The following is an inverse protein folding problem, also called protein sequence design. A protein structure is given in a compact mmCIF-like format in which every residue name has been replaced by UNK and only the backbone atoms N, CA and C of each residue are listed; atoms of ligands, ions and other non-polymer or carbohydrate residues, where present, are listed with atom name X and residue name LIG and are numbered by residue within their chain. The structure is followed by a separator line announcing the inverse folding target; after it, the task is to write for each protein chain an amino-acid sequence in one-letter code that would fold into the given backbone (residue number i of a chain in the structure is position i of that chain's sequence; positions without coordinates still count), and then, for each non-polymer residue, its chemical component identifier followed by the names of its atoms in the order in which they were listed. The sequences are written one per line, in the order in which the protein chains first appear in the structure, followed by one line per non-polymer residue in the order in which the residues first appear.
data_IF_497487089430
#
_entry.id   IF_497487089430
#
_cell.length_a   1.000
_cell.length_b   1.000
_cell.length_c   1.000
_cell.angle_alpha   90.00
_cell.angle_beta   90.00
_cell.angle_gamma   90.00
#
_symmetry.space_group_name_H-M   'P 1'
#
loop_
_entity.id
_entity.type
_entity.pdbx_description
1 polymer ?
#
# COMPACT_ATOMS: atom_id res chain seq x y z
N UNK A 1 10.92 -5.13 9.49
CA UNK A 1 9.94 -6.03 10.73
C UNK A 1 10.75 -7.20 10.70
N UNK A 2 11.66 -6.85 11.58
CA UNK A 2 12.57 -8.21 12.12
C UNK A 2 11.58 -8.90 13.01
N UNK A 3 10.67 -10.32 11.95
CA UNK A 3 10.36 -11.06 13.40
C UNK A 3 11.19 -11.74 14.74
N UNK A 4 10.26 -11.52 15.64
CA UNK A 4 11.65 -12.15 17.01
C UNK A 4 11.33 -13.56 16.74
N UNK A 5 12.98 -13.77 17.30
CA UNK A 5 13.04 -15.08 17.13
C UNK A 5 12.23 -16.02 18.38
N UNK A 6 12.25 -17.73 17.96
CA UNK A 6 10.94 -18.23 18.40
C UNK A 6 11.06 -18.57 19.63
N UNK A 7 11.73 -17.39 20.59
CA UNK A 7 11.54 -17.25 21.99
C UNK A 7 11.15 -16.20 22.37
N UNK A 8 10.82 -15.19 21.65
CA UNK A 8 10.41 -14.03 22.27
C UNK A 8 8.86 -14.14 22.66
N UNK A 9 8.49 -14.22 23.52
CA UNK A 9 7.02 -14.17 23.86
C UNK A 9 5.75 -13.01 22.94
N UNK A 10 5.37 -14.02 22.57
CA UNK A 10 4.00 -12.92 22.12
C UNK A 10 3.45 -12.39 23.63
N UNK A 11 3.36 -11.24 23.08
CA UNK A 11 3.10 -10.03 24.03
C UNK A 11 1.29 -10.40 24.37
N UNK A 12 0.41 -10.37 25.21
CA UNK A 12 -0.55 -10.85 25.50
C UNK A 12 -1.49 -8.99 25.49
N UNK A 13 -2.48 -9.48 24.06
CA UNK A 13 -2.80 -8.09 24.07
C UNK A 13 -4.28 -8.12 24.78
N UNK A 14 -4.98 -7.39 25.25
CA UNK A 14 -6.26 -7.37 26.13
C UNK A 14 -7.36 -8.25 25.70
N UNK A 15 -7.52 -9.66 26.19
CA UNK A 15 -8.58 -10.18 25.83
C UNK A 15 -8.12 -11.51 25.55
N UNK A 16 -6.62 -12.23 25.92
CA UNK A 16 -5.87 -13.00 25.69
C UNK A 16 -5.84 -14.06 27.07
N UNK A 17 -6.38 -15.77 26.66
CA UNK A 17 -6.98 -16.24 27.72
C UNK A 17 -5.73 -16.71 28.34
N UNK A 18 -5.70 -16.39 29.77
CA UNK A 18 -4.12 -16.74 30.72
C UNK A 18 -3.94 -18.02 30.82
N UNK A 19 -2.45 -18.20 30.40
CA UNK A 19 -2.46 -19.69 30.08
C UNK A 19 -2.72 -20.85 28.51
N UNK A 20 -3.18 -20.54 27.71
CA UNK A 20 -3.14 -20.80 26.46
C UNK A 20 -1.97 -20.94 25.37
N UNK A 21 -2.01 -22.05 25.20
CA UNK A 21 -0.57 -22.06 23.55
C UNK A 21 -1.87 -21.12 22.58
N UNK A 22 -1.16 -20.05 21.95
CA UNK A 22 -1.38 -19.39 21.10
C UNK A 22 -0.60 -20.20 19.90
N UNK A 23 -1.72 -20.12 18.94
CA UNK A 23 -1.39 -21.13 17.63
C UNK A 23 -1.75 -19.42 16.54
N UNK A 24 -0.57 -19.00 15.55
CA UNK A 24 -1.06 -17.98 14.47
C UNK A 24 -2.00 -19.11 14.06
N UNK A 25 -3.11 -18.22 13.66
CA UNK A 25 -3.63 -18.31 12.03
C UNK A 25 -3.34 -17.65 10.97
N UNK A 26 -2.83 -16.52 10.95
CA UNK A 26 -2.44 -15.73 9.68
C UNK A 26 -1.43 -15.18 9.86
N UNK A 27 -0.41 -14.56 9.07
CA UNK A 27 0.05 -13.38 8.85
C UNK A 27 0.00 -12.89 7.77
N UNK A 28 0.02 -11.54 7.81
CA UNK A 28 -0.46 -10.23 6.49
C UNK A 28 0.77 -9.54 6.66
N UNK A 29 1.23 -10.18 5.22
CA UNK A 29 2.58 -9.08 4.69
C UNK A 29 2.23 -8.39 3.53
N UNK A 30 2.67 -7.05 3.78
CA UNK A 30 2.41 -5.68 2.87
C UNK A 30 3.44 -5.75 1.75
N UNK A 31 2.92 -5.31 0.61
CA UNK A 31 3.89 -4.56 -0.73
C UNK A 31 3.29 -3.40 -0.93
N UNK A 32 4.36 -2.48 -0.26
CA UNK A 32 4.21 -1.01 -0.28
C UNK A 32 2.80 -0.25 0.65
N UNK A 33 3.52 0.10 1.82
CA UNK A 33 2.67 0.23 2.95
C UNK A 33 1.83 1.27 2.62
N UNK A 34 1.05 1.69 3.30
CA UNK A 34 0.31 2.72 3.15
C UNK A 34 1.25 3.49 3.62
N UNK A 35 1.79 3.84 4.30
CA UNK A 35 2.70 5.34 5.50
C UNK A 35 3.87 5.41 4.15
N UNK A 36 4.71 4.47 4.12
CA UNK A 36 6.14 4.54 3.63
C UNK A 36 6.49 3.77 2.67
N UNK A 37 5.63 3.25 1.75
CA UNK A 37 5.60 2.24 0.54
C UNK A 37 7.03 0.73 1.47
N UNK A 38 7.15 0.69 2.44
CA UNK A 38 7.86 -0.51 2.76
C UNK A 38 7.40 -1.78 2.14
N UNK A 39 8.18 -2.78 1.89
CA UNK A 39 7.76 -3.80 1.03
C UNK A 39 8.65 -5.31 2.31
N UNK A 40 7.78 -6.22 2.53
CA UNK A 40 7.83 -6.98 3.00
C UNK A 40 8.86 -7.93 2.53
N UNK A 41 9.21 -9.12 3.38
CA UNK A 41 10.30 -10.02 2.65
C UNK A 41 9.89 -11.24 2.41
N UNK A 42 8.80 -11.49 1.70
CA UNK A 42 7.59 -12.35 0.78
C UNK A 42 8.21 -13.72 1.27
N UNK A 43 9.08 -14.26 0.40
CA UNK A 43 9.70 -15.51 0.89
C UNK A 43 10.66 -15.97 1.98
N UNK A 44 10.91 -14.97 3.45
CA UNK A 44 11.14 -15.66 4.35
C UNK A 44 10.00 -15.29 5.01
N UNK A 45 9.15 -14.40 5.01
CA UNK A 45 7.63 -15.00 5.20
C UNK A 45 6.97 -15.88 5.25
N UNK A 46 6.86 -16.19 4.27
CA UNK A 46 6.72 -17.86 3.88
C UNK A 46 6.91 -18.78 4.15
N UNK A 47 8.62 -19.32 4.33
CA UNK A 47 9.19 -19.75 5.16
C UNK A 47 8.87 -20.04 6.55
N UNK A 48 8.46 -19.06 7.24
CA UNK A 48 8.13 -19.08 8.76
C UNK A 48 6.42 -19.99 8.91
N UNK A 49 5.59 -18.91 7.96
CA UNK A 49 4.13 -19.13 7.88
C UNK A 49 4.14 -20.96 7.80
N UNK A 50 4.64 -21.59 6.82
CA UNK A 50 4.70 -22.92 6.89
C UNK A 50 5.09 -23.57 7.32
N UNK A 51 6.27 -23.41 8.55
CA UNK A 51 6.52 -24.53 9.32
C UNK A 51 5.53 -24.07 10.55
N UNK A 52 4.65 -22.97 10.48
CA UNK A 52 3.71 -22.80 11.79
C UNK A 52 2.53 -23.41 11.06
N UNK A 53 1.79 -23.46 10.11
CA UNK A 53 0.67 -23.94 9.69
C UNK A 53 -0.32 -22.59 9.62
N UNK A 54 0.47 -21.88 9.31
CA UNK A 54 -0.38 -20.37 9.56
C UNK A 54 -0.26 -19.63 7.95
N UNK A 55 -1.56 -19.37 7.43
CA UNK A 55 -2.33 -18.55 6.42
C UNK A 55 -1.21 -17.74 5.88
N UNK A 56 -0.83 -17.16 5.08
CA UNK A 56 -0.09 -16.23 4.63
C UNK A 56 -1.08 -15.68 3.53
N UNK A 57 -1.55 -14.25 3.74
CA UNK A 57 -2.11 -13.36 3.13
C UNK A 57 -0.83 -12.20 2.42
N UNK A 58 -0.90 -12.16 1.33
CA UNK A 58 -0.18 -10.30 1.02
C UNK A 58 -1.24 -9.44 0.64
N UNK A 59 -0.86 -8.37 1.29
CA UNK A 59 -1.75 -7.06 0.95
C UNK A 59 -0.77 -6.23 -0.08
N UNK A 60 -1.03 -6.31 -1.53
CA UNK A 60 -0.49 -5.66 -2.36
C UNK A 60 -0.98 -4.23 -3.11
N UNK A 61 -1.93 -3.67 -1.73
CA UNK A 61 -3.15 -3.07 -2.34
C UNK A 61 -2.94 -1.73 -3.49
N UNK A 62 -1.53 -1.18 -3.44
CA UNK A 62 -1.64 0.04 -4.55
C UNK A 62 -0.36 -0.66 -5.03
N UNK A 63 0.62 -1.05 -4.45
CA UNK A 63 1.87 -1.24 -5.12
C UNK A 63 1.91 -2.64 -5.94
N UNK A 64 0.80 -3.48 -6.09
CA UNK A 64 0.48 -4.66 -7.05
C UNK A 64 0.44 -4.00 -8.41
N UNK A 65 -0.19 -2.82 -8.78
CA UNK A 65 -0.39 -2.15 -9.87
C UNK A 65 0.97 -1.92 -10.87
N UNK A 66 1.84 -2.11 -9.93
CA UNK A 66 3.63 -1.55 -10.63
C UNK A 66 3.95 -2.91 -10.85
N UNK A 67 3.17 -3.92 -10.49
CA UNK A 67 3.60 -5.35 -10.95
C UNK A 67 3.46 -5.92 -12.81
N UNK A 68 2.98 -4.91 -13.01
CA UNK A 68 2.48 -4.66 -14.68
C UNK A 68 3.71 -4.30 -15.09
N UNK A 69 4.88 -3.47 -14.76
CA UNK A 69 6.49 -3.54 -15.13
C UNK A 69 7.03 -4.70 -14.82
N UNK A 70 7.88 -5.22 -15.43
CA UNK A 70 8.81 -6.39 -15.94
C UNK A 70 9.87 -5.67 -14.75
N UNK A 71 10.17 -4.57 -14.54
CA UNK A 71 11.40 -3.92 -14.14
C UNK A 71 10.62 -4.41 -12.19
N UNK A 72 9.89 -3.89 -12.26
CA UNK A 72 9.33 -3.84 -10.93
C UNK A 72 8.13 -5.06 -10.14
N UNK A 73 8.39 -6.31 -11.26
CA UNK A 73 8.14 -7.54 -10.70
C UNK A 73 8.66 -7.80 -9.60
N UNK A 74 10.12 -7.72 -8.93
CA UNK A 74 10.85 -8.07 -8.01
C UNK A 74 10.04 -7.68 -6.41
N UNK A 75 9.23 -6.62 -6.54
CA UNK A 75 8.55 -6.25 -4.90
C UNK A 75 7.62 -7.34 -4.99
N UNK A 76 7.39 -8.39 -6.19
CA UNK A 76 6.70 -9.71 -5.70
C UNK A 76 7.30 -11.18 -5.73
N UNK A 77 8.10 -10.81 -5.13
CA UNK A 77 9.45 -12.13 -5.06
C UNK A 77 8.07 -13.08 -4.18
N UNK A 78 8.46 -14.14 -4.44
CA UNK A 78 7.81 -14.85 -3.36
C UNK A 78 5.88 -14.98 -3.13
N UNK A 79 5.40 -13.72 -3.70
CA UNK A 79 3.85 -13.82 -4.32
C UNK A 79 3.38 -15.23 -4.41
N UNK A 80 3.90 -16.21 -4.82
CA UNK A 80 3.46 -17.71 -5.28
C UNK A 80 3.36 -18.81 -4.57
N UNK A 81 3.87 -18.33 -3.17
CA UNK A 81 3.86 -18.67 -1.74
C UNK A 81 2.99 -18.64 -1.03
N UNK A 82 1.74 -17.66 -1.23
CA UNK A 82 0.93 -17.11 -0.70
C UNK A 82 -0.55 -18.04 -0.84
N UNK A 83 -0.96 -17.97 0.30
CA UNK A 83 -2.36 -18.58 0.28
C UNK A 83 -3.54 -17.25 -0.17
N UNK A 84 -2.99 -16.56 -0.27
CA UNK A 84 -4.27 -15.19 -0.66
C UNK A 84 -3.06 -13.50 -0.91
N UNK A 85 -3.78 -13.37 -2.39
CA UNK A 85 -3.52 -11.92 -2.58
C UNK A 85 -4.87 -10.86 -2.69
N UNK A 86 -4.44 -9.76 -2.23
CA UNK A 86 -4.92 -8.43 -2.93
C UNK A 86 -4.08 -7.17 -3.27
N UNK A 87 -4.98 -6.84 -4.87
CA UNK A 87 -4.26 -5.53 -5.15
C UNK A 87 -5.66 -4.85 -5.51
N UNK A 88 -6.03 -3.26 -5.51
CA UNK A 88 -6.62 -2.01 -5.72
C UNK A 88 -6.62 -2.10 -7.13
N UNK A 89 -7.43 -2.31 -8.05
CA UNK A 89 -7.27 -1.55 -9.51
C UNK A 89 -7.84 -0.08 -8.92
N UNK A 90 -8.35 0.09 -8.45
CA UNK A 90 -9.15 1.48 -8.16
C UNK A 90 -7.84 2.94 -7.11
N UNK A 91 -7.26 1.77 -6.97
CA UNK A 91 -5.67 3.22 -6.59
C UNK A 91 -5.29 3.45 -7.77
N UNK A 92 -4.03 2.82 -7.97
CA UNK A 92 -2.89 2.98 -8.71
C UNK A 92 -3.10 2.67 -9.91
N UNK A 93 -4.03 1.91 -10.76
CA UNK A 93 -4.81 1.36 -12.44
C UNK A 93 -5.84 2.12 -12.82
N UNK A 94 -5.69 3.73 -12.04
CA UNK A 94 -7.23 4.62 -12.23
C UNK A 94 -8.51 4.17 -12.20
N UNK A 95 -8.71 3.23 -11.69
CA UNK A 95 -10.04 2.31 -12.30
C UNK A 95 -11.19 3.21 -10.76
N UNK A 96 -12.49 3.63 -11.79
CA UNK A 96 -13.58 4.30 -10.43
C UNK A 96 -13.51 3.90 -9.36
N UNK A 97 -13.37 3.82 -7.94
CA UNK A 97 -13.65 3.65 -6.58
C UNK A 97 -15.14 2.99 -6.36
N UNK A 98 -15.45 1.32 -6.28
CA UNK A 98 -13.90 0.75 -6.06
C UNK A 98 -14.00 -0.53 -7.04
N UNK A 99 -13.03 -0.90 -7.42
CA UNK A 99 -12.75 -1.91 -7.60
C UNK A 99 -11.53 -3.14 -6.94
N UNK A 100 -11.35 -4.17 -6.51
CA UNK A 100 -10.08 -4.79 -5.81
C UNK A 100 -10.32 -6.59 -6.56
N UNK A 101 -8.87 -6.64 -6.67
CA UNK A 101 -8.60 -7.86 -7.32
C UNK A 101 -8.61 -8.83 -6.24
N UNK A 102 -8.78 -9.93 -5.38
CA UNK A 102 -8.52 -10.63 -4.33
C UNK A 102 -8.21 -12.17 -4.98
N UNK A 103 -7.27 -12.94 -4.85
CA UNK A 103 -6.74 -13.73 -5.53
C UNK A 103 -6.75 -14.82 -4.49
N UNK A 104 -6.66 -16.62 -4.38
CA UNK A 104 -7.35 -16.96 -2.90
C UNK A 104 -6.54 -18.26 -3.83
N UNK A 105 -5.81 -19.25 -3.42
CA UNK A 105 -4.90 -20.60 -3.65
C UNK A 105 -6.03 -21.69 -3.76
N UNK A 106 -6.71 -21.85 -2.09
CA UNK A 106 -7.59 -22.95 -2.14
C UNK A 106 -8.77 -22.42 -2.01
N UNK A 107 -9.66 -22.25 -3.28
CA UNK A 107 -11.03 -22.05 -3.36
C UNK A 107 -11.87 -22.86 -2.82
N UNK A 108 -11.69 -23.44 -2.50
CA UNK A 108 -12.45 -24.57 -1.26
C UNK A 108 -12.98 -24.33 0.03
N UNK A 109 -11.66 -24.03 0.99
CA UNK A 109 -11.82 -22.96 1.57
C UNK A 109 -12.39 -21.66 1.74
N UNK A 110 -11.95 -20.94 0.58
CA UNK A 110 -12.78 -19.54 0.29
C UNK A 110 -14.57 -20.18 0.37
N UNK A 111 -15.46 -20.87 -0.14
CA UNK A 111 -15.79 -21.23 -0.34
C UNK A 111 -17.19 -21.97 0.85
N UNK A 112 -16.44 -22.85 1.48
CA UNK A 112 -16.40 -23.18 3.03
C UNK A 112 -17.03 -22.41 3.74
N UNK A 113 -16.42 -20.95 3.86
CA UNK A 113 -16.17 -20.02 4.84
C UNK A 113 -17.25 -18.86 4.85
N UNK A 114 -17.90 -18.79 3.64
CA UNK A 114 -18.63 -17.73 2.81
C UNK A 114 -20.03 -18.56 2.37
N UNK A 115 -19.74 -19.54 1.38
CA UNK A 115 -21.08 -20.11 1.57
C UNK A 115 -22.24 -20.14 2.62
N UNK A 116 -23.49 -19.34 1.86
CA UNK A 116 -24.85 -19.24 2.31
C UNK A 116 -25.56 -19.66 1.50
N UNK A 117 -26.01 -20.87 1.27
CA UNK A 117 -27.24 -21.36 0.31
C UNK A 117 -28.36 -21.78 0.77
N UNK A 118 -29.34 -20.55 1.35
CA UNK A 118 -31.08 -20.75 1.43
C UNK A 118 -31.56 -21.68 0.05
N UNK A 119 -32.40 -22.38 0.11
CA UNK A 119 -32.79 -23.42 -0.08
C UNK A 119 -33.98 -22.61 -1.42
N UNK A 120 -34.19 -21.33 -1.37
CA UNK A 120 -34.64 -20.40 -2.50
C UNK A 120 -33.99 -19.71 -3.54
N UNK A 121 -32.57 -20.30 -3.21
CA UNK A 121 -30.79 -19.87 -3.91
C UNK A 121 -30.37 -20.66 -5.20
N UNK A 122 -30.70 -22.31 -4.68
CA UNK A 122 -30.64 -23.68 -5.28
C UNK A 122 -31.19 -23.81 -6.35
N UNK A 123 -30.22 -23.45 -7.65
CA UNK A 123 -30.86 -23.87 -9.11
C UNK A 123 -30.29 -25.31 -9.64
N UNK A 124 -31.26 -25.89 -10.49
CA UNK A 124 -30.13 -26.98 -11.43
C UNK A 124 -29.45 -26.70 -12.08
N UNK A 125 -28.70 -25.24 -12.06
CA UNK A 125 -27.43 -25.08 -13.02
C UNK A 125 -26.26 -24.75 -11.91
N UNK A 126 -26.51 -24.51 -10.79
CA UNK A 126 -25.70 -24.56 -9.50
C UNK A 126 -24.14 -24.89 -9.88
N UNK A 127 -24.13 -26.47 -10.29
CA UNK A 127 -22.74 -27.20 -10.51
C UNK A 127 -22.37 -26.80 -11.75
N UNK A 128 -22.74 -25.79 -12.77
CA UNK A 128 -22.37 -25.82 -14.17
C UNK A 128 -21.77 -24.48 -13.71
N UNK A 129 -21.82 -23.03 -13.25
CA UNK A 129 -21.46 -22.08 -12.97
C UNK A 129 -20.94 -21.15 -11.87
N UNK A 130 -20.28 -20.54 -11.86
CA UNK A 130 -19.59 -19.95 -10.71
C UNK A 130 -20.28 -18.57 -10.17
N UNK A 131 -20.72 -19.29 -9.18
CA UNK A 131 -21.97 -18.55 -8.30
C UNK A 131 -20.62 -17.56 -7.23
N UNK A 132 -20.98 -16.03 -7.69
CA UNK A 132 -19.51 -15.80 -6.84
C UNK A 132 -20.64 -14.70 -5.54
N UNK A 133 -21.98 -15.29 -5.12
CA UNK A 133 -22.66 -15.04 -4.28
C UNK A 133 -21.86 -15.75 -2.68
N UNK A 134 -20.92 -16.99 -3.17
CA UNK A 134 -20.39 -17.74 -2.37
C UNK A 134 -19.31 -17.49 -1.82
N UNK A 135 -18.62 -16.48 -2.62
CA UNK A 135 -17.36 -16.09 -2.47
C UNK A 135 -16.56 -15.01 -1.67
N UNK A 136 -17.72 -14.59 -0.85
CA UNK A 136 -17.89 -13.72 0.30
C UNK A 136 -19.07 -13.10 0.71
N UNK A 137 -19.07 -12.56 1.66
CA UNK A 137 -20.54 -11.99 2.58
C UNK A 137 -21.46 -10.94 1.69
N UNK A 138 -21.36 -11.01 0.60
CA UNK A 138 -22.29 -9.84 -0.45
C UNK A 138 -22.79 -10.77 -1.08
N UNK A 139 -24.33 -10.67 -1.16
CA UNK A 139 -25.02 -11.64 -1.76
C UNK A 139 -24.90 -11.11 -3.36
N UNK A 140 -25.35 -9.66 -3.49
CA UNK A 140 -25.01 -8.82 -4.96
C UNK A 140 -23.78 -8.21 -5.04
N UNK A 141 -23.66 -8.34 -6.35
CA UNK A 141 -22.11 -7.51 -6.65
C UNK A 141 -22.13 -6.90 -7.09
N UNK A 142 -21.92 -5.79 -7.36
CA UNK A 142 -21.64 -4.46 -8.90
C UNK A 142 -20.75 -5.27 -9.68
N UNK A 143 -20.85 -5.13 -11.01
CA UNK A 143 -20.01 -5.73 -11.80
C UNK A 143 -18.98 -4.87 -12.23
N UNK A 144 -18.17 -4.75 -11.32
CA UNK A 144 -16.50 -3.94 -11.40
C UNK A 144 -15.37 -4.08 -12.26
N UNK A 145 -15.55 -5.79 -12.73
CA UNK A 145 -14.19 -6.02 -13.74
C UNK A 145 -15.19 -5.40 -14.69
N UNK A 146 -15.97 -5.26 -15.01
CA UNK A 146 -16.25 -4.29 -16.41
C UNK A 146 -15.41 -2.94 -16.27
N UNK A 147 -15.53 -2.30 -15.29
CA UNK A 147 -14.66 -0.94 -15.04
C UNK A 147 -13.61 -1.02 -15.28
N UNK A 148 -12.74 -2.51 -15.46
CA UNK A 148 -11.43 -2.74 -15.47
C UNK A 148 -10.75 -2.90 -16.51
N UNK A 149 -11.98 -3.53 -16.98
CA UNK A 149 -11.49 -3.94 -18.62
C UNK A 149 -12.01 -2.45 -19.17
N UNK A 150 -12.58 -1.69 -19.26
CA UNK A 150 -12.26 -0.24 -19.90
C UNK A 150 -11.33 0.41 -19.72
N UNK A 151 -10.96 0.37 -18.32
CA UNK A 151 -9.45 1.30 -18.24
C UNK A 151 -8.34 0.19 -19.24
N UNK A 152 -8.37 -0.91 -19.30
CA UNK A 152 -7.30 -1.66 -19.61
C UNK A 152 -7.39 -1.20 -20.91
N UNK A 153 -8.69 -1.75 -21.64
CA UNK A 153 -9.00 -1.30 -22.91
C UNK A 153 -8.48 0.03 -23.60
N UNK A 154 -8.89 1.37 -22.69
CA UNK A 154 -8.71 2.40 -23.26
C UNK A 154 -7.63 2.70 -22.91
N UNK A 155 -6.35 2.59 -22.29
CA UNK A 155 -5.20 3.29 -21.81
C UNK A 155 -4.15 1.94 -22.34
N UNK A 156 -4.49 0.66 -22.85
CA UNK A 156 -3.71 -0.92 -22.72
C UNK A 156 -2.48 -1.10 -21.84
N UNK A 157 -2.03 -2.07 -21.72
CA UNK A 157 -0.64 -2.43 -20.98
C UNK A 157 0.28 -1.28 -20.74
N UNK A 158 0.53 -0.98 -21.85
CA UNK A 158 2.06 0.12 -22.04
C UNK A 158 1.14 1.50 -22.01
N UNK A 159 1.00 1.76 -22.38
CA UNK A 159 -0.08 3.30 -21.70
C UNK A 159 -0.17 3.30 -20.23
N UNK A 160 -0.43 2.34 -19.62
CA UNK A 160 -0.74 2.07 -17.97
C UNK A 160 0.62 1.96 -17.46
N UNK A 161 1.53 1.37 -17.58
CA UNK A 161 3.06 0.43 -17.81
C UNK A 161 3.58 2.43 -17.78
N UNK A 162 3.60 2.95 -18.83
CA UNK A 162 4.46 3.99 -19.10
C UNK A 162 3.90 5.68 -18.13
N UNK A 163 2.41 5.59 -17.78
CA UNK A 163 1.99 6.16 -16.74
C UNK A 163 2.76 5.61 -15.01
N UNK A 164 2.92 4.39 -14.74
CA UNK A 164 3.16 3.99 -13.68
C UNK A 164 4.73 4.52 -13.77
N UNK A 165 5.50 4.55 -14.76
CA UNK A 165 7.09 4.51 -14.77
C UNK A 165 7.25 6.36 -14.62
N UNK A 166 7.00 6.78 -14.93
CA UNK A 166 6.47 8.11 -14.88
C UNK A 166 6.59 8.82 -13.63
N UNK A 167 5.22 8.11 -13.22
CA UNK A 167 5.34 7.90 -11.17
C UNK A 167 6.38 7.96 -10.53
N UNK A 168 7.03 6.76 -10.67
CA UNK A 168 8.44 6.07 -10.32
C UNK A 168 9.28 7.00 -10.50
N UNK A 169 9.76 7.70 -11.71
CA UNK A 169 10.89 8.66 -12.09
C UNK A 169 10.44 9.89 -11.38
N UNK A 170 9.68 10.60 -11.40
CA UNK A 170 9.02 11.71 -10.46
C UNK A 170 9.31 11.38 -8.69
N UNK A 171 8.93 10.26 -8.54
CA UNK A 171 9.31 10.01 -6.90
C UNK A 171 10.25 9.94 -6.63
N UNK A 172 11.07 9.55 -7.66
CA UNK A 172 12.70 9.36 -7.72
C UNK A 172 13.44 10.66 -7.47
N UNK A 173 12.92 11.92 -8.63
CA UNK A 173 13.51 13.05 -8.89
C UNK A 173 13.23 13.84 -7.54
N UNK A 174 12.08 13.32 -7.24
CA UNK A 174 11.77 14.55 -5.77
C UNK A 174 12.59 14.50 -5.06
N UNK A 175 12.81 12.82 -4.36
CA UNK A 175 13.34 12.46 -3.36
C UNK A 175 14.92 12.91 -3.20
N UNK A 176 15.60 12.91 -4.74
CA UNK A 176 16.55 13.45 -5.01
C UNK A 176 16.80 14.99 -4.76
N UNK A 177 15.72 15.92 -4.88
CA UNK A 177 15.84 17.18 -4.11
C UNK A 177 15.48 17.34 -2.94
N UNK A 178 14.87 16.05 -1.62
CA UNK A 178 14.96 16.26 -0.74
C UNK A 178 16.37 15.97 -0.23
N UNK A 179 16.98 14.81 -0.61
CA UNK A 179 18.10 14.53 0.26
C UNK A 179 19.40 15.93 -0.59
N UNK A 180 19.85 16.54 -1.25
CA UNK A 180 20.19 17.60 -2.16
C UNK A 180 19.92 18.94 -1.01
N UNK A 181 18.92 19.36 -0.37
CA UNK A 181 18.59 20.05 0.44
C UNK A 181 19.38 20.10 1.87
N UNK A 182 20.14 20.75 2.59
CA UNK A 182 20.40 20.64 3.88
C UNK A 182 19.33 20.48 4.86
N UNK A 183 18.56 21.25 4.78
CA UNK A 183 17.06 21.27 5.72
C UNK A 183 16.46 20.58 5.92
N UNK A 184 16.31 19.48 4.59
CA UNK A 184 15.48 18.21 4.57
C UNK A 184 16.31 16.90 4.63
N UNK A 185 15.37 16.34 5.18
CA UNK A 185 15.92 14.54 4.78
C UNK A 185 14.79 13.74 5.04
N UNK A 186 15.29 12.54 4.20
CA UNK A 186 13.98 11.50 3.84
C UNK A 186 13.71 10.29 5.00
N UNK A 187 13.03 10.11 5.04
CA UNK A 187 12.26 9.35 6.49
C UNK A 187 12.23 8.02 6.41
N UNK A 188 11.95 7.66 4.98
CA UNK A 188 11.88 5.79 4.25
C UNK A 188 12.84 6.05 3.15
N UNK A 189 13.02 5.03 2.38
CA UNK A 189 13.37 4.77 1.12
C UNK A 189 12.04 4.69 -0.02
N UNK A 190 12.06 5.56 -0.94
CA UNK A 190 11.50 5.72 -1.93
C UNK A 190 11.43 4.77 -3.36
N UNK A 191 11.28 3.72 -3.18
CA UNK A 191 11.45 2.85 -4.59
C UNK A 191 10.34 2.74 -5.42
N UNK A 192 9.02 3.46 -4.57
CA UNK A 192 7.71 3.61 -5.62
C UNK A 192 7.03 5.36 -5.26
N UNK A 193 6.36 5.65 -6.26
CA UNK A 193 6.22 6.97 -6.42
C UNK A 193 5.21 7.52 -5.27
N UNK A 194 6.00 7.59 -3.60
CA UNK A 194 5.40 8.00 -2.55
C UNK A 194 6.93 8.38 -2.05
N UNK A 195 6.88 9.75 -1.63
CA UNK A 195 8.21 9.73 -0.86
C UNK A 195 7.96 10.72 0.34
N UNK A 196 8.57 10.01 1.83
CA UNK A 196 8.52 10.22 3.23
C UNK A 196 9.19 11.54 3.67
N UNK A 197 8.94 12.34 3.83
CA UNK A 197 10.12 13.53 4.37
C UNK A 197 9.94 14.50 5.19
N UNK A 198 11.06 15.33 6.12
CA UNK A 198 10.71 16.05 6.79
C UNK A 198 11.87 17.56 6.77
N UNK A 199 11.13 18.03 6.99
CA UNK A 199 11.97 19.90 7.10
C UNK A 199 12.70 19.65 8.89
N UNK A 200 13.89 19.84 8.35
CA UNK A 200 14.86 19.83 9.70
C UNK A 200 16.01 20.32 9.45
N UNK A 201 15.86 22.11 9.56
CA UNK A 201 16.77 22.54 10.05
C UNK A 201 17.98 22.38 10.75
N UNK A 202 19.58 22.63 9.72
CA UNK A 202 20.92 22.22 10.43
C UNK A 202 21.00 22.52 11.57
N UNK A 203 20.12 23.89 12.18
CA UNK A 203 20.48 24.41 13.25
C UNK A 203 19.77 23.39 14.42
N UNK A 204 18.93 22.72 13.88
CA UNK A 204 18.21 21.84 15.05
C UNK A 204 18.78 20.44 14.86
N UNK A 205 18.96 19.50 16.20
CA UNK A 205 19.31 18.34 16.18
C UNK A 205 18.22 17.55 15.42
N UNK A 206 18.28 15.98 15.12
CA UNK A 206 17.39 15.77 14.12
C UNK A 206 16.34 14.86 15.30
N UNK A 207 16.21 14.85 16.91
CA UNK A 207 15.26 14.47 17.55
C UNK A 207 15.13 15.45 18.51
N UNK A 208 14.76 16.95 18.09
CA UNK A 208 14.36 18.54 18.73
C UNK A 208 12.93 18.21 18.65
N UNK A 209 12.22 18.24 19.76
CA UNK A 209 10.78 17.99 19.84
C UNK A 209 10.01 19.07 19.11
N UNK A 210 10.59 20.45 18.74
CA UNK A 210 10.08 21.21 17.84
C UNK A 210 9.73 20.86 16.50
N UNK A 211 10.68 19.70 15.76
CA UNK A 211 10.46 19.67 14.57
C UNK A 211 8.93 18.79 14.21
N UNK A 212 8.66 18.20 14.85
CA UNK A 212 7.27 17.81 14.79
C UNK A 212 5.94 19.02 14.40
N UNK A 213 6.32 19.92 15.30
CA UNK A 213 5.34 20.83 14.96
C UNK A 213 5.42 21.93 14.20
N UNK A 214 7.27 22.27 13.57
CA UNK A 214 7.53 23.17 12.40
C UNK A 214 7.16 22.18 10.87
N UNK A 215 7.31 21.01 11.06
CA UNK A 215 6.54 20.33 10.06
C UNK A 215 4.76 20.32 9.73
N UNK A 216 3.96 20.44 10.85
CA UNK A 216 2.60 20.54 11.00
C UNK A 216 2.41 21.95 10.53
N UNK A 217 3.59 22.71 11.08
CA UNK A 217 2.92 24.26 10.64
C UNK A 217 3.39 24.15 8.94
N UNK A 218 4.51 23.82 8.62
CA UNK A 218 4.72 23.67 6.84
C UNK A 218 3.82 23.22 6.08
N UNK A 219 3.35 21.73 6.38
CA UNK A 219 1.83 21.15 5.63
C UNK A 219 0.78 21.77 5.48
N UNK A 220 0.94 22.43 6.74
CA UNK A 220 -0.59 23.48 6.82
C UNK A 220 -0.42 24.59 5.53
N UNK A 221 0.91 25.12 5.81
CA UNK A 221 0.89 26.21 4.57
C UNK A 221 1.16 25.59 3.60
N UNK A 222 2.04 24.98 3.46
CA UNK A 222 1.62 23.98 1.33
C UNK A 222 -0.15 24.07 1.23
N UNK A 223 -0.33 23.39 2.00
CA UNK A 223 -1.81 22.62 1.91
C UNK A 223 -3.16 24.00 1.81
N UNK A 224 -2.64 24.50 2.23
CA UNK A 224 -3.67 26.19 2.38
C UNK A 224 -3.27 26.90 1.10
N UNK A 225 -2.28 26.75 0.49
CA UNK A 225 -1.80 27.25 -1.11
C UNK A 225 -3.13 27.11 -1.74
N UNK A 226 -3.84 25.72 -1.95
CA UNK A 226 -4.92 25.30 -2.55
C UNK A 226 -4.52 24.49 -3.69
N UNK A 227 -3.22 25.00 -4.11
CA UNK A 227 -2.31 24.46 -5.76
C UNK A 227 -2.02 22.57 -5.15
N UNK A 228 -1.47 22.66 -3.98
CA UNK A 228 -0.97 21.02 -4.15
C UNK A 228 -1.69 20.70 -2.41
N UNK A 229 -1.46 18.95 -2.32
CA UNK A 229 -2.51 18.40 -1.44
C UNK A 229 -1.56 17.24 -0.89
N UNK A 230 -0.68 17.60 0.15
CA UNK A 230 0.04 16.76 0.79
C UNK A 230 -0.41 16.00 2.22
N UNK A 231 0.20 14.84 2.04
CA UNK A 231 -0.42 14.14 3.63
C UNK A 231 1.02 13.80 4.47
N UNK A 232 0.76 13.07 6.14
CA UNK A 232 0.87 12.97 6.73
C UNK A 232 1.19 11.96 7.43
N UNK A 233 2.12 11.08 8.46
CA UNK A 233 2.56 9.79 8.44
C UNK A 233 3.38 10.13 9.82
N UNK A 234 3.73 8.96 10.71
CA UNK A 234 4.70 8.98 11.60
C UNK A 234 5.07 7.93 11.52
N UNK A 235 6.60 8.12 11.71
CA UNK A 235 7.75 6.83 11.26
C UNK A 235 8.68 7.03 12.14
N UNK A 236 8.52 5.97 12.87
CA UNK A 236 9.70 5.54 13.79
C UNK A 236 9.80 7.01 14.91
N UNK A 237 8.23 7.29 15.46
CA UNK A 237 7.94 8.01 16.10
C UNK A 237 8.24 9.87 15.73
N UNK A 238 8.49 9.87 14.55
CA UNK A 238 9.30 11.09 14.10
C UNK A 238 7.69 11.86 12.66
N UNK A 239 7.27 12.77 12.79
CA UNK A 239 5.89 13.55 12.05
C UNK A 239 7.06 13.49 10.39
N UNK A 240 6.51 12.75 9.79
CA UNK A 240 6.51 12.45 8.39
C UNK A 240 5.77 13.16 7.23
N UNK A 241 6.12 14.25 6.56
CA UNK A 241 5.14 14.82 4.86
C UNK A 241 5.44 13.87 4.11
N UNK A 242 4.35 13.28 3.75
CA UNK A 242 4.30 12.51 2.25
C UNK A 242 3.72 13.04 1.44
N UNK A 243 4.62 13.01 0.14
CA UNK A 243 3.96 13.37 -1.29
C UNK A 243 4.08 11.97 -2.03
N UNK A 244 2.69 11.75 -2.46
CA UNK A 244 2.27 10.34 -3.60
C UNK A 244 1.89 11.06 -4.61
N UNK A 245 2.26 10.52 -5.78
CA UNK A 245 2.23 10.58 -7.00
C UNK A 245 1.63 9.78 -7.77
N UNK A 246 0.13 9.86 -7.71
CA UNK A 246 -0.95 8.54 -8.14
C UNK A 246 -1.98 9.16 -9.58
N UNK A 247 -2.18 10.43 -9.53
CA UNK A 247 -3.02 11.34 -10.90
C UNK A 247 -2.30 11.04 -11.89
N UNK A 248 -3.69 10.58 -12.50
CA UNK A 248 -3.43 10.76 -14.09
C UNK A 248 -2.52 11.46 -14.79
N UNK A 249 -2.75 12.91 -14.26
CA UNK A 249 -2.35 13.79 -14.78
C UNK A 249 -1.13 14.70 -14.40
N UNK A 250 -0.90 14.06 -13.87
CA UNK A 250 0.43 14.51 -12.82
C UNK A 250 1.75 14.10 -13.56
N UNK A 251 2.69 15.38 -13.95
CA UNK A 251 3.50 15.26 -14.52
C UNK A 251 4.81 16.59 -14.08
N UNK A 252 6.61 16.58 -13.83
CA UNK A 252 7.03 16.93 -13.64
C UNK A 252 6.59 18.80 -12.89
N UNK A 253 5.83 19.47 -13.76
CA UNK A 253 5.72 20.34 -13.27
C UNK A 253 4.70 20.94 -12.42
N UNK A 254 3.85 19.57 -11.80
CA UNK A 254 3.09 19.41 -10.71
C UNK A 254 4.07 19.27 -9.23
N UNK A 255 5.19 18.33 -9.35
CA UNK A 255 6.05 18.14 -8.45
C UNK A 255 6.91 19.55 -8.13
N UNK A 256 7.20 19.96 -9.43
CA UNK A 256 8.30 20.86 -9.15
C UNK A 256 7.78 22.27 -8.50
N UNK A 257 6.18 22.26 -8.58
CA UNK A 257 5.56 23.78 -8.00
C UNK A 257 5.10 22.73 -6.57
N UNK A 258 5.16 21.60 -6.03
CA UNK A 258 5.50 20.80 -4.81
C UNK A 258 6.34 21.25 -4.18
N UNK A 259 7.56 20.89 -4.57
CA UNK A 259 9.13 21.26 -4.38
C UNK A 259 9.25 22.93 -3.63
N UNK A 260 9.04 23.95 -4.73
CA UNK A 260 8.46 25.55 -4.63
C UNK A 260 8.16 25.64 -2.95
N UNK A 261 6.65 25.24 -3.22
CA UNK A 261 6.21 25.46 -2.06
C UNK A 261 6.38 25.30 -0.87
N UNK A 262 6.91 23.82 -1.13
CA UNK A 262 7.66 23.46 0.56
C UNK A 262 8.83 23.98 1.05
N UNK A 263 9.48 24.51 0.02
CA UNK A 263 10.77 25.59 0.66
C UNK A 263 10.43 26.33 0.67
N UNK A 264 9.32 27.57 -0.20
CA UNK A 264 8.96 28.71 0.80
C UNK A 264 8.08 28.62 2.13
N UNK A 265 7.46 27.45 2.15
CA UNK A 265 6.62 27.31 3.45
C UNK A 265 7.81 27.15 4.89
N UNK A 266 9.12 26.66 4.43
CA UNK A 266 10.03 26.09 5.37
C UNK A 266 10.55 27.54 5.78
N UNK A 267 10.85 28.74 4.40
CA UNK A 267 11.68 29.90 4.85
C UNK A 267 10.54 30.31 5.57
N UNK A 268 9.30 30.03 6.22
CA UNK A 268 8.51 31.40 7.11
C UNK A 268 7.84 30.29 8.31
N UNK A 269 8.36 29.43 8.49
CA UNK A 269 8.13 28.53 9.71
C UNK A 269 9.67 28.61 9.93
#
# INVERSE_FOLDING_TARGET
MVLPDAGDEVRDGPGTPRGGILVPACVVATVGTTSSTAIDPLPAIAHVCRRHGAWLHVDAAWAGSAAILPEMRWIMNGVEQADSLVFNPHKWLLVNFHCSAYFVRDVESLLRTFAITPEYLRTAHDSDVVNFRDWGIQLGRRFQALKLWFVIRSYGVDGLGAMIRRHLALGAEFAGWVEAHPDFELLAPAPLGLVCFRYRPTALSGDDPRLTQLNRDLLARVNASGRVFLTHTTLGGRYAIRLAIGQRCTERPQVEEAWRLVRDAAAAV
#
